data_IF_177688472980
#
_entry.id   IF_177688472980
#
_cell.length_a   1.000
_cell.length_b   1.000
_cell.length_c   1.000
_cell.angle_alpha   90.00
_cell.angle_beta   90.00
_cell.angle_gamma   90.00
#
_symmetry.space_group_name_H-M   'P 1'
#
loop_
_entity.id
_entity.type
_entity.pdbx_description
1 polymer ?
#
# COMPACT_ATOMS: atom_id res chain seq x y z
N UNK A 1 30.78 4.16 59.26
CA UNK A 1 30.67 4.08 57.34
C UNK A 1 29.46 2.97 57.38
N UNK A 2 28.74 3.72 56.36
CA UNK A 2 27.27 2.84 55.81
C UNK A 2 26.82 3.70 54.54
N UNK A 3 27.43 3.39 53.33
CA UNK A 3 27.47 3.75 51.95
C UNK A 3 25.80 4.62 51.79
N UNK A 4 25.53 5.77 51.22
CA UNK A 4 24.69 6.28 50.43
C UNK A 4 24.12 5.41 49.14
N UNK A 5 23.51 4.48 48.64
CA UNK A 5 23.12 4.34 47.44
C UNK A 5 22.38 5.15 46.74
N UNK A 6 22.90 5.85 45.63
CA UNK A 6 22.70 7.19 44.70
C UNK A 6 22.06 5.92 43.91
N UNK A 7 20.41 5.61 43.48
CA UNK A 7 20.11 5.38 42.35
C UNK A 7 19.68 6.28 40.91
N UNK A 8 20.52 5.39 39.96
CA UNK A 8 20.97 6.14 38.75
C UNK A 8 19.27 5.72 38.31
N UNK A 9 18.62 6.67 37.88
CA UNK A 9 17.07 6.34 36.68
C UNK A 9 17.96 6.50 35.28
N UNK A 10 18.06 5.04 34.93
CA UNK A 10 18.58 4.87 33.34
C UNK A 10 17.24 4.89 32.60
N UNK A 11 16.92 5.81 32.06
CA UNK A 11 15.64 6.43 31.51
C UNK A 11 16.30 5.32 29.74
N UNK A 12 15.77 4.48 29.82
CA UNK A 12 15.63 3.44 28.41
C UNK A 12 14.76 4.42 27.29
N UNK A 13 15.54 5.45 26.58
CA UNK A 13 14.82 6.18 25.64
C UNK A 13 14.77 5.17 24.31
N UNK A 14 13.58 4.18 24.25
CA UNK A 14 13.36 3.40 23.42
C UNK A 14 12.82 4.72 22.12
N UNK A 15 13.69 5.30 20.80
CA UNK A 15 13.08 5.86 20.06
C UNK A 15 12.05 5.36 19.17
N UNK A 16 10.60 6.12 19.82
CA UNK A 16 9.66 6.16 18.89
C UNK A 16 9.83 6.71 17.85
N UNK A 17 10.02 5.97 17.12
CA UNK A 17 10.18 6.84 15.41
C UNK A 17 8.71 6.94 15.38
N UNK A 18 7.74 8.15 14.94
CA UNK A 18 6.69 7.80 14.32
C UNK A 18 6.67 8.19 13.04
N UNK A 19 6.12 7.25 11.57
CA UNK A 19 6.07 7.45 10.36
C UNK A 19 5.30 8.12 10.15
N UNK A 20 6.28 9.04 9.65
CA UNK A 20 5.42 10.70 8.72
C UNK A 20 4.72 10.23 7.42
N UNK A 21 4.31 9.69 7.10
CA UNK A 21 4.14 9.48 5.46
C UNK A 21 2.95 11.03 5.07
N UNK A 22 3.59 11.14 3.77
CA UNK A 22 2.71 12.40 3.31
C UNK A 22 1.64 11.02 2.35
N UNK A 23 -0.02 11.78 2.54
CA UNK A 23 -0.85 10.91 1.83
C UNK A 23 -0.49 10.64 0.46
N UNK A 24 -0.35 9.20 0.10
CA UNK A 24 -0.37 9.01 -1.50
C UNK A 24 -1.47 9.65 -2.23
N UNK A 25 -0.24 10.24 -3.59
CA UNK A 25 -1.48 11.26 -4.60
C UNK A 25 -1.95 9.52 -5.56
N UNK A 26 -3.01 9.27 -6.32
CA UNK A 26 -3.82 8.53 -7.02
C UNK A 26 -3.19 8.57 -8.42
N UNK A 27 -3.09 9.65 -8.95
CA UNK A 27 -2.54 10.12 -9.91
C UNK A 27 -0.97 9.90 -10.10
N UNK A 28 -0.47 9.98 -8.98
CA UNK A 28 1.00 9.63 -9.19
C UNK A 28 1.34 8.44 -9.34
N UNK A 29 0.37 7.54 -8.40
CA UNK A 29 0.36 5.92 -8.33
C UNK A 29 0.15 5.77 -9.51
N UNK A 30 -1.13 6.23 -10.68
CA UNK A 30 -1.20 5.68 -12.00
C UNK A 30 -0.09 5.87 -12.54
N UNK A 31 0.79 7.07 -12.82
CA UNK A 31 1.55 7.51 -13.95
C UNK A 31 3.19 6.44 -13.11
N UNK A 32 3.43 6.29 -11.83
CA UNK A 32 4.19 5.62 -11.56
C UNK A 32 3.64 3.56 -12.49
N UNK A 33 2.80 2.92 -12.31
CA UNK A 33 2.53 1.94 -12.86
C UNK A 33 2.48 2.58 -14.29
N UNK A 34 2.23 3.00 -14.98
CA UNK A 34 2.11 3.46 -16.40
C UNK A 34 4.13 3.64 -17.03
N UNK A 35 4.68 3.69 -16.17
CA UNK A 35 5.98 4.22 -16.50
C UNK A 35 6.76 3.07 -15.69
N UNK A 36 6.45 1.82 -15.15
CA UNK A 36 6.49 0.65 -14.76
C UNK A 36 7.39 -0.20 -16.01
N UNK A 37 8.17 -0.79 -15.58
CA UNK A 37 8.46 -1.96 -16.59
C UNK A 37 7.40 -3.54 -16.63
N UNK A 38 6.91 -3.49 -15.38
CA UNK A 38 6.24 -4.44 -14.73
C UNK A 38 4.71 -4.24 -15.92
N UNK A 39 3.73 -4.81 -15.99
CA UNK A 39 2.62 -4.95 -16.31
C UNK A 39 1.69 -4.26 -14.98
N UNK A 40 0.82 -3.81 -14.55
CA UNK A 40 0.04 -3.23 -13.62
C UNK A 40 -1.33 -3.16 -14.30
N UNK A 41 -2.27 -3.57 -12.97
CA UNK A 41 -4.09 -3.54 -13.53
C UNK A 41 -4.19 -3.16 -12.29
N UNK A 42 -5.25 -1.95 -12.34
CA UNK A 42 -5.87 -1.76 -11.30
C UNK A 42 -7.39 -2.37 -11.11
N UNK A 43 -8.04 -2.52 -10.31
CA UNK A 43 -9.06 -3.06 -9.55
C UNK A 43 -9.51 -2.22 -8.48
N UNK A 44 -11.11 -2.30 -8.27
CA UNK A 44 -11.93 -1.55 -7.53
C UNK A 44 -12.93 -3.25 -6.64
N UNK A 45 -12.52 -3.15 -5.67
CA UNK A 45 -13.29 -4.29 -5.36
C UNK A 45 -12.98 -4.19 -3.78
N UNK A 46 -13.37 -5.80 -3.06
CA UNK A 46 -12.92 -6.48 -2.38
C UNK A 46 -11.63 -7.24 -1.70
N UNK A 47 -10.52 -7.64 -1.12
CA UNK A 47 -9.97 -8.52 -1.01
C UNK A 47 -10.34 -8.97 0.38
N UNK A 48 -10.57 -10.21 0.38
CA UNK A 48 -10.69 -11.49 1.15
C UNK A 48 -9.52 -12.58 1.81
N UNK A 49 -9.06 -12.39 2.58
CA UNK A 49 -7.99 -12.83 3.46
C UNK A 49 -7.81 -12.97 4.99
N UNK A 50 -7.22 -13.81 5.80
CA UNK A 50 -7.04 -13.51 7.35
C UNK A 50 -6.54 -13.12 7.61
N UNK A 51 -6.29 -11.88 8.15
CA UNK A 51 -5.49 -10.70 8.69
C UNK A 51 -4.34 -11.35 9.62
N UNK A 52 -4.46 -12.53 10.35
CA UNK A 52 -3.37 -12.94 10.67
C UNK A 52 -2.20 -13.47 9.59
N UNK A 53 -2.88 -13.86 8.65
CA UNK A 53 -1.19 -13.99 7.44
C UNK A 53 -0.69 -12.86 7.14
N UNK A 54 -1.05 -11.63 7.79
CA UNK A 54 -0.14 -10.17 7.39
C UNK A 54 0.46 -9.69 8.68
N UNK A 55 1.54 -9.36 8.81
CA UNK A 55 2.43 -9.03 9.32
C UNK A 55 1.76 -7.98 10.43
N UNK A 56 2.12 -7.80 11.56
CA UNK A 56 1.83 -5.96 12.57
C UNK A 56 2.13 -4.79 11.87
N UNK A 57 1.65 -4.02 11.96
CA UNK A 57 2.36 -2.88 11.54
C UNK A 57 3.22 -2.32 11.70
N UNK A 58 4.26 -2.84 13.17
CA UNK A 58 5.11 -2.34 13.74
C UNK A 58 5.80 -3.90 14.14
N UNK A 59 7.16 -4.40 13.46
CA UNK A 59 7.89 -5.84 13.45
C UNK A 59 8.95 -5.66 13.90
N UNK A 60 10.32 -5.03 13.11
CA UNK A 60 10.86 -5.19 14.02
C UNK A 60 12.22 -4.29 12.94
N UNK A 61 13.18 -4.15 13.61
CA UNK A 61 14.27 -3.24 13.24
C UNK A 61 15.21 -3.66 12.36
N UNK A 62 15.34 -5.38 12.28
CA UNK A 62 16.00 -6.12 11.11
C UNK A 62 16.07 -5.37 10.03
N UNK A 63 16.75 -5.31 9.46
CA UNK A 63 16.82 -5.08 7.63
C UNK A 63 16.92 -6.05 6.60
N UNK A 64 17.46 -6.98 7.43
CA UNK A 64 17.05 -8.46 6.82
C UNK A 64 15.49 -9.45 6.98
N UNK A 65 14.85 -8.75 7.76
CA UNK A 65 13.05 -8.96 8.00
C UNK A 65 12.47 -9.43 6.81
N UNK A 66 11.80 -10.35 6.30
CA UNK A 66 11.05 -10.94 4.92
C UNK A 66 10.04 -10.77 5.11
N UNK A 67 8.55 -9.58 5.92
CA UNK A 67 7.25 -9.83 5.71
C UNK A 67 6.49 -11.33 4.73
N UNK A 68 5.92 -12.01 5.92
CA UNK A 68 5.13 -13.02 4.91
C UNK A 68 4.19 -12.27 3.88
N UNK A 69 3.98 -13.28 2.41
CA UNK A 69 2.67 -12.63 2.11
C UNK A 69 1.71 -13.16 2.18
N UNK A 70 0.45 -12.49 2.27
CA UNK A 70 -1.12 -12.97 2.09
C UNK A 70 -1.65 -13.69 0.98
N UNK A 71 -2.37 -14.84 0.88
CA UNK A 71 -3.16 -15.02 -0.36
C UNK A 71 -4.40 -13.88 -0.09
N UNK A 72 -5.40 -13.36 -1.09
CA UNK A 72 -5.98 -13.14 -0.84
C UNK A 72 -7.16 -13.54 -2.19
N UNK A 73 -8.20 -13.38 -1.98
CA UNK A 73 -9.56 -13.31 -3.00
C UNK A 73 -9.69 -12.21 -3.51
N UNK A 74 -9.86 -11.77 -4.36
CA UNK A 74 -10.70 -10.74 -5.32
C UNK A 74 -11.57 -10.79 -5.41
N UNK A 75 -12.90 -9.84 -5.24
CA UNK A 75 -13.84 -9.49 -6.05
C UNK A 75 -14.10 -7.74 -6.11
N UNK A 76 -14.72 -8.05 -7.47
CA UNK A 76 -15.17 -6.66 -7.84
C UNK A 76 -14.57 -5.92 -9.79
N UNK A 77 -14.21 -4.80 -9.53
CA UNK A 77 -14.51 -4.09 -11.14
C UNK A 77 -12.44 -4.05 -11.47
N UNK A 78 -12.43 -4.50 -12.75
CA UNK A 78 -11.42 -3.85 -13.20
C UNK A 78 -11.64 -2.36 -13.88
N UNK A 79 -10.27 -1.47 -13.94
CA UNK A 79 -10.36 -0.88 -14.65
C UNK A 79 -9.84 -0.76 -16.38
N UNK A 80 -10.76 -0.09 -16.64
CA UNK A 80 -10.09 0.04 -18.61
C UNK A 80 -10.38 0.72 -19.05
N UNK A 81 -10.43 1.38 -20.46
CA UNK A 81 -10.24 2.77 -20.92
C UNK A 81 -12.00 2.75 -20.97
N UNK A 82 -12.78 2.42 -20.78
CA UNK A 82 -14.00 2.95 -20.59
C UNK A 82 -14.64 3.48 -18.83
N UNK A 83 -13.36 3.52 -18.13
CA UNK A 83 -13.83 3.51 -16.92
C UNK A 83 -13.91 2.15 -16.45
N UNK A 84 -14.49 1.58 -14.78
CA UNK A 84 -14.69 0.29 -13.92
C UNK A 84 -15.41 -0.42 -14.37
N UNK A 85 -14.92 -1.49 -15.27
CA UNK A 85 -16.28 -2.46 -15.06
C UNK A 85 -16.01 -3.64 -14.63
N UNK A 86 -17.69 -4.61 -14.08
CA UNK A 86 -17.51 -5.92 -13.44
C UNK A 86 -16.13 -7.06 -14.41
N UNK A 87 -15.28 -7.20 -12.95
CA UNK A 87 -14.04 -8.53 -14.08
C UNK A 87 -14.44 -9.61 -12.92
N UNK A 88 -13.64 -10.70 -13.39
CA UNK A 88 -13.75 -11.86 -12.49
C UNK A 88 -12.91 -12.27 -11.24
N UNK A 89 -13.61 -12.61 -10.45
CA UNK A 89 -13.09 -12.97 -8.77
C UNK A 89 -11.81 -13.60 -9.21
N UNK A 90 -10.14 -13.20 -8.58
CA UNK A 90 -9.16 -13.75 -8.83
C UNK A 90 -8.52 -13.89 -7.27
N UNK A 91 -7.27 -14.71 -7.58
CA UNK A 91 -6.77 -14.89 -6.32
C UNK A 91 -5.57 -13.50 -6.56
N UNK A 92 -5.40 -12.78 -5.26
CA UNK A 92 -4.31 -12.10 -5.57
C UNK A 92 -3.12 -11.99 -4.07
N UNK A 93 -1.43 -12.04 -4.48
CA UNK A 93 -0.61 -12.10 -3.23
C UNK A 93 -0.49 -10.90 -2.86
N UNK A 94 -1.21 -10.60 -1.58
CA UNK A 94 -0.53 -9.64 -0.41
C UNK A 94 1.11 -9.32 -0.32
N UNK A 95 1.49 -8.89 -0.84
CA UNK A 95 3.60 -8.89 -0.51
C UNK A 95 3.48 -7.33 0.50
N UNK A 96 3.38 -7.38 1.67
CA UNK A 96 3.93 -6.36 2.95
C UNK A 96 5.07 -5.75 2.02
N UNK A 97 5.64 -4.89 2.52
CA UNK A 97 6.84 -3.99 2.46
C UNK A 97 7.04 -3.18 3.68
N UNK A 98 8.59 -3.28 4.12
CA UNK A 98 8.36 -2.42 5.26
C UNK A 98 9.65 -1.55 5.20
N UNK A 99 9.42 -0.28 6.02
CA UNK A 99 10.44 0.58 6.11
C UNK A 99 10.77 0.72 7.26
N UNK A 100 11.97 -0.02 7.35
CA UNK A 100 12.67 0.14 9.00
C UNK A 100 11.67 -1.20 9.54
N UNK A 101 11.07 -0.24 11.22
CA UNK A 101 9.96 -1.21 12.20
C UNK A 101 8.82 -0.98 11.14
N UNK A 102 8.30 0.07 10.32
CA UNK A 102 7.01 -0.29 9.93
C UNK A 102 7.20 -1.29 8.45
N UNK A 103 5.85 -2.18 8.72
CA UNK A 103 5.51 -3.08 7.39
C UNK A 103 3.73 -2.49 7.33
N UNK A 104 3.64 -2.22 5.99
CA UNK A 104 2.45 -2.25 5.60
C UNK A 104 1.22 -3.42 5.48
N UNK A 105 0.28 -3.00 5.61
CA UNK A 105 -0.23 -3.70 5.44
C UNK A 105 -2.21 -3.92 4.81
N UNK A 106 -3.16 -4.85 4.45
CA UNK A 106 -4.25 -4.25 4.15
C UNK A 106 -5.56 -4.28 5.03
N UNK A 107 -6.15 -3.85 5.09
CA UNK A 107 -7.75 -4.06 6.00
C UNK A 107 -8.77 -4.90 4.78
N UNK A 108 -9.10 -6.20 5.38
CA UNK A 108 -9.34 -7.29 4.82
C UNK A 108 -10.82 -6.94 4.31
N UNK A 109 -12.38 -7.55 3.45
CA UNK A 109 -13.19 -7.12 3.21
C UNK A 109 -13.99 -5.49 3.37
N UNK A 110 -13.04 -4.70 3.02
CA UNK A 110 -13.22 -3.42 2.73
C UNK A 110 -13.32 -3.07 1.20
N UNK A 111 -14.13 -1.88 0.33
CA UNK A 111 -13.96 -1.53 -0.78
C UNK A 111 -12.12 -0.86 -1.14
N UNK A 112 -11.57 -1.07 -1.96
CA UNK A 112 -10.48 -0.92 -2.02
C UNK A 112 -9.90 -0.76 -3.16
N UNK A 113 -9.33 0.57 -3.68
CA UNK A 113 -8.81 0.72 -4.84
C UNK A 113 -7.35 0.08 -4.92
N UNK A 114 -7.12 -0.89 -6.05
CA UNK A 114 -5.26 -1.09 -5.93
C UNK A 114 -4.91 -1.39 -7.07
N UNK A 115 -3.47 -1.19 -6.99
CA UNK A 115 -2.58 -0.97 -8.09
C UNK A 115 -1.89 -2.95 -7.65
N UNK A 116 -2.19 -3.75 -8.85
CA UNK A 116 -1.74 -5.47 -8.89
C UNK A 116 -1.05 -4.92 -10.09
N UNK A 117 0.67 -5.56 -9.88
CA UNK A 117 0.93 -5.90 -10.89
C UNK A 117 1.06 -7.32 -11.40
N UNK A 118 0.95 -7.66 -12.63
CA UNK A 118 0.47 -9.28 -13.27
C UNK A 118 2.24 -9.37 -13.34
N UNK A 119 2.48 -10.10 -12.93
CA UNK A 119 3.68 -11.23 -13.49
C UNK A 119 3.58 -11.67 -14.62
N UNK A 120 4.78 -12.36 -15.25
CA UNK A 120 5.12 -12.67 -16.73
C UNK A 120 3.99 -14.22 -16.81
N UNK A 121 4.10 -14.43 -15.48
CA UNK A 121 3.25 -15.75 -15.26
C UNK A 121 1.87 -16.01 -14.84
N UNK A 122 1.28 -14.73 -15.14
CA UNK A 122 -0.32 -14.09 -15.15
C UNK A 122 -0.29 -13.88 -13.49
N UNK A 123 0.62 -14.01 -12.69
CA UNK A 123 0.14 -14.06 -11.13
C UNK A 123 -0.33 -12.44 -10.82
N UNK A 124 -0.91 -12.25 -9.99
CA UNK A 124 -1.27 -10.91 -9.50
C UNK A 124 -0.64 -10.86 -8.25
N UNK A 125 0.10 -9.61 -7.85
CA UNK A 125 0.43 -9.32 -6.65
C UNK A 125 0.50 -7.44 -6.43
N UNK A 126 -0.05 -7.38 -5.30
CA UNK A 126 -0.37 -6.44 -4.82
C UNK A 126 0.89 -6.00 -3.01
N UNK A 127 1.53 -4.87 -3.99
CA UNK A 127 2.30 -4.34 -2.21
C UNK A 127 1.63 -3.53 -1.41
N UNK A 128 1.72 -3.87 -0.57
CA UNK A 128 1.20 -3.53 0.94
C UNK A 128 2.35 -2.60 1.58
N UNK A 129 2.41 -1.49 0.98
CA UNK A 129 3.80 -0.40 1.70
C UNK A 129 3.21 0.18 2.57
N UNK A 130 4.05 0.93 4.00
CA UNK A 130 3.46 1.24 4.95
C UNK A 130 2.82 2.70 4.71
N UNK A 131 3.42 3.35 4.04
CA UNK A 131 2.99 4.47 3.56
C UNK A 131 1.82 4.21 2.13
N UNK A 132 1.29 3.71 1.78
CA UNK A 132 0.65 3.33 0.97
C UNK A 132 0.93 3.61 -0.48
N UNK A 133 0.49 4.52 -1.35
CA UNK A 133 0.47 4.40 -2.66
C UNK A 133 0.28 3.19 -4.27
N UNK A 134 0.20 2.08 -3.15
CA UNK A 134 -0.71 1.50 -4.23
C UNK A 134 -1.93 0.77 -4.10
N UNK A 135 -2.32 0.81 -2.93
CA UNK A 135 -3.75 0.51 -1.73
C UNK A 135 -4.52 1.49 -1.40
N UNK A 136 -5.47 1.96 -1.87
CA UNK A 136 -6.01 3.35 -1.47
C UNK A 136 -7.74 2.32 -0.61
N UNK A 137 -7.51 2.33 0.30
CA UNK A 137 -8.68 1.78 1.56
C UNK A 137 -10.01 2.81 1.34
N UNK A 138 -11.05 2.18 1.51
CA UNK A 138 -11.70 3.31 1.19
C UNK A 138 -12.06 4.45 0.29
N UNK A 139 -11.41 4.24 -0.79
CA UNK A 139 -11.49 5.06 -1.83
C UNK A 139 -12.47 6.43 -1.88
N UNK A 140 -11.99 7.63 -2.15
CA UNK A 140 -13.38 8.68 -2.10
C UNK A 140 -14.03 8.55 -3.63
N UNK A 141 -15.05 8.95 -4.31
CA UNK A 141 -15.51 9.06 -5.44
C UNK A 141 -13.85 9.93 -6.43
N UNK A 142 -13.61 10.71 -5.61
CA UNK A 142 -12.56 11.72 -6.63
C UNK A 142 -11.47 11.00 -6.37
N UNK A 143 -10.85 9.95 -5.61
CA UNK A 143 -10.07 9.25 -5.98
C UNK A 143 -9.70 8.01 -7.32
N UNK A 144 -11.06 7.36 -7.06
CA UNK A 144 -11.93 6.99 -8.54
C UNK A 144 -11.62 7.73 -9.63
N UNK A 145 -12.56 8.43 -9.72
CA UNK A 145 -12.56 9.74 -10.71
C UNK A 145 -11.38 10.34 -11.38
N UNK A 146 -10.38 10.38 -10.36
CA UNK A 146 -9.01 10.82 -10.80
C UNK A 146 -8.12 9.78 -11.57
N UNK A 147 -8.03 8.32 -11.18
CA UNK A 147 -7.75 7.08 -11.71
C UNK A 147 -8.64 6.91 -12.83
N UNK A 148 -9.41 7.15 -12.98
CA UNK A 148 -10.29 6.71 -14.60
C UNK A 148 -9.94 7.57 -15.97
N UNK A 149 -10.02 9.06 -15.09
CA UNK A 149 -9.31 10.78 -15.84
C UNK A 149 -8.15 9.99 -16.21
N UNK A 150 -7.14 9.42 -15.71
CA UNK A 150 -5.79 8.73 -16.05
C UNK A 150 -5.87 7.57 -16.85
N UNK A 151 -6.79 7.01 -17.25
CA UNK A 151 -6.82 5.94 -17.84
C UNK A 151 -7.58 6.70 -19.54
N UNK A 152 -8.58 7.58 -18.86
CA UNK A 152 -8.90 8.10 -20.69
C UNK A 152 -7.71 8.88 -21.12
N UNK A 153 -6.87 9.11 -20.58
CA UNK A 153 -5.41 10.35 -21.18
C UNK A 153 -5.75 11.63 -20.39
N UNK A 154 -7.25 11.75 -20.01
CA UNK A 154 -7.07 13.56 -19.57
C UNK A 154 -6.31 13.47 -18.80
N UNK A 155 -6.25 15.13 -18.30
CA UNK A 155 -5.41 15.51 -17.26
C UNK A 155 -4.99 14.45 -15.99
N UNK A 156 -3.88 13.73 -15.93
CA UNK A 156 -3.87 13.29 -14.70
C UNK A 156 -2.44 13.51 -14.22
N UNK A 157 -3.18 14.80 -13.56
CA UNK A 157 -1.43 15.64 -13.20
C UNK A 157 -1.56 15.20 -11.35
N UNK A 158 -0.45 14.96 -10.65
CA UNK A 158 -0.76 14.51 -9.28
C UNK A 158 -1.20 16.35 -8.17
N UNK A 159 -1.81 16.04 -7.36
CA UNK A 159 -2.24 16.80 -7.04
C UNK A 159 -1.13 17.28 -5.63
N UNK A 160 0.04 18.42 -5.89
CA UNK A 160 1.04 18.35 -4.50
C UNK A 160 2.26 18.57 -4.91
N UNK A 161 2.93 18.76 -6.64
CA UNK A 161 3.98 19.24 -6.56
C UNK A 161 4.22 20.60 -6.98
N UNK A 162 4.62 21.98 -6.71
CA UNK A 162 4.14 22.71 -7.59
C UNK A 162 5.61 22.85 -8.48
N UNK A 163 5.94 22.50 -10.06
CA UNK A 163 6.55 22.85 -10.67
C UNK A 163 7.66 23.84 -10.65
N UNK A 164 8.97 23.98 -9.88
CA UNK A 164 9.49 25.35 -9.83
C UNK A 164 9.87 25.03 -11.10
N UNK A 165 9.37 26.25 -11.51
CA UNK A 165 10.02 26.58 -12.97
C UNK A 165 11.07 27.53 -12.63
#
# INVERSE_FOLDING_TARGET
MKLTIAAALICAAGAANALSCIPPDPAASFQRAAEAEESYAVLFGTFRFDPIDLPGMEQTNDPNYRPPSAQARFSGQGLGAAGFAPTSDRSVTIQPLCFGPWCGNMTPNLPTLAFVRVGPDGHYTVEADPCGGWVFPNPSLETVRAVEACMRGEACEPEGFPRRR
#
